data_IF_099700551920
#
_entry.id   IF_099700551920
#
_cell.length_a   1.000
_cell.length_b   1.000
_cell.length_c   1.000
_cell.angle_alpha   90.00
_cell.angle_beta   90.00
_cell.angle_gamma   90.00
#
_symmetry.space_group_name_H-M   'P 1'
#
loop_
_entity.id
_entity.type
_entity.pdbx_description
1 polymer ?
#
# COMPACT_ATOMS: atom_id res chain seq x y z
N UNK A 1 -10.47 -17.26 20.08
CA UNK A 1 -11.22 -16.24 20.15
C UNK A 1 -10.78 -15.31 20.30
N UNK A 2 -11.18 -14.18 18.90
CA UNK A 2 -10.36 -12.48 19.45
C UNK A 2 -11.57 -12.41 20.21
N UNK A 3 -11.16 -11.98 21.50
CA UNK A 3 -12.34 -10.60 22.38
C UNK A 3 -12.21 -9.40 21.52
N UNK A 4 -13.09 -8.71 21.33
CA UNK A 4 -13.28 -7.25 21.41
C UNK A 4 -14.08 -6.48 22.49
N UNK A 5 -13.95 -5.80 22.51
CA UNK A 5 -14.84 -5.06 23.74
C UNK A 5 -15.76 -4.67 22.91
N UNK A 6 -16.95 -4.61 23.95
CA UNK A 6 -18.50 -4.52 23.25
C UNK A 6 -18.25 -2.76 23.17
N UNK A 7 -17.85 -2.05 23.65
CA UNK A 7 -17.47 -0.63 23.04
C UNK A 7 -16.93 -0.55 21.74
N UNK A 8 -15.97 -1.49 21.40
CA UNK A 8 -14.94 -1.82 19.99
C UNK A 8 -16.04 -1.89 18.99
N UNK A 9 -16.79 -2.92 19.01
CA UNK A 9 -17.49 -3.82 18.32
C UNK A 9 -18.70 -2.82 17.63
N UNK A 10 -19.34 -2.00 18.86
CA UNK A 10 -20.41 -0.84 18.63
C UNK A 10 -19.76 -0.01 18.06
N UNK A 11 -18.55 0.65 17.86
CA UNK A 11 -17.98 1.37 16.79
C UNK A 11 -17.95 0.99 15.67
N UNK A 12 -17.33 0.51 16.29
CA UNK A 12 -17.11 -0.83 14.49
C UNK A 12 -18.28 -0.96 13.64
N UNK A 13 -19.84 -1.46 14.28
CA UNK A 13 -21.12 -1.22 13.20
C UNK A 13 -21.03 -0.39 12.87
N UNK A 14 -20.96 0.82 13.67
CA UNK A 14 -21.35 2.02 13.99
C UNK A 14 -20.72 2.67 12.61
N UNK A 15 -19.42 2.88 12.18
CA UNK A 15 -18.32 3.71 11.57
C UNK A 15 -18.64 2.61 10.37
N UNK A 16 -18.77 1.22 9.92
CA UNK A 16 -18.85 0.77 9.10
C UNK A 16 -20.40 0.94 8.77
N UNK A 17 -21.47 0.89 9.31
CA UNK A 17 -22.82 0.87 8.81
C UNK A 17 -23.42 -0.51 8.57
N UNK A 18 -22.18 -1.68 9.05
CA UNK A 18 -22.45 -2.89 8.84
C UNK A 18 -23.94 -3.66 9.74
N UNK A 19 -24.19 -4.47 9.53
CA UNK A 19 -25.52 -5.00 11.05
C UNK A 19 -24.54 -6.27 11.75
N UNK A 20 -23.63 -6.83 11.83
CA UNK A 20 -22.70 -7.01 12.49
C UNK A 20 -20.77 -6.67 12.66
N UNK A 21 -20.50 -7.65 13.64
CA UNK A 21 -19.17 -7.39 13.56
C UNK A 21 -18.06 -7.94 12.58
N UNK A 22 -18.63 -9.27 12.28
CA UNK A 22 -17.65 -10.10 11.06
C UNK A 22 -17.41 -9.57 10.06
N UNK A 23 -18.92 -8.55 9.49
CA UNK A 23 -19.07 -7.77 8.37
C UNK A 23 -18.43 -6.58 8.20
N UNK A 24 -17.92 -5.49 9.48
CA UNK A 24 -17.84 -4.57 10.15
C UNK A 24 -15.89 -4.71 9.78
N UNK A 25 -15.48 -5.94 10.30
CA UNK A 25 -14.19 -6.45 10.48
C UNK A 25 -13.63 -6.27 8.71
N UNK A 26 -14.49 -6.98 8.47
CA UNK A 26 -14.30 -7.85 7.21
C UNK A 26 -14.08 -6.08 5.76
N UNK A 27 -15.14 -5.38 6.05
CA UNK A 27 -15.21 -4.03 5.15
C UNK A 27 -13.94 -3.44 5.68
N UNK A 28 -13.56 -3.03 6.98
CA UNK A 28 -12.52 -2.80 7.16
C UNK A 28 -10.99 -3.00 7.22
N UNK A 29 -11.09 -4.20 7.18
CA UNK A 29 -9.78 -4.92 6.32
C UNK A 29 -9.38 -4.64 5.22
N UNK A 30 -10.48 -5.03 4.46
CA UNK A 30 -10.59 -4.40 3.33
C UNK A 30 -10.35 -3.19 2.56
N UNK A 31 -10.99 -2.24 3.26
CA UNK A 31 -10.67 -0.71 3.17
C UNK A 31 -9.06 -0.69 3.31
N UNK A 32 -8.98 -0.46 4.58
CA UNK A 32 -7.15 -0.39 4.53
C UNK A 32 -6.36 -0.91 3.81
N UNK A 33 -6.62 -2.23 2.90
CA UNK A 33 -5.76 -2.52 1.99
C UNK A 33 -5.92 -2.30 0.79
N UNK A 34 -7.07 -1.30 0.36
CA UNK A 34 -7.58 -0.67 -0.66
C UNK A 34 -6.34 0.87 -0.48
N UNK A 35 -6.85 1.22 0.93
CA UNK A 35 -6.09 2.63 1.41
C UNK A 35 -5.00 2.60 0.99
N UNK A 36 -4.27 1.69 1.48
CA UNK A 36 -2.53 1.06 1.56
C UNK A 36 -2.22 0.98 -0.05
N UNK A 37 -3.15 0.04 -0.91
CA UNK A 37 -2.25 0.21 -2.21
C UNK A 37 -2.76 1.55 -2.92
N UNK A 38 -3.52 2.42 -2.61
CA UNK A 38 -3.85 3.70 -3.24
C UNK A 38 -2.88 4.51 -2.91
N UNK A 39 -2.28 4.62 -1.70
CA UNK A 39 -1.50 5.23 -1.30
C UNK A 39 0.09 4.87 -1.91
N UNK A 40 0.30 3.75 -2.04
CA UNK A 40 1.63 3.56 -2.45
C UNK A 40 1.45 3.42 -4.29
N UNK A 41 0.35 3.20 -4.65
CA UNK A 41 0.19 3.66 -6.27
C UNK A 41 0.05 4.85 -6.28
N UNK A 42 -0.12 5.85 -5.69
CA UNK A 42 0.28 7.60 -5.76
C UNK A 42 1.64 7.51 -5.85
N UNK A 43 1.90 7.04 -4.41
CA UNK A 43 3.52 7.42 -4.41
C UNK A 43 4.73 7.07 -5.70
N UNK A 44 4.33 5.71 -6.38
CA UNK A 44 5.05 5.22 -7.17
C UNK A 44 4.62 6.13 -8.66
N UNK A 45 3.73 6.97 -8.75
CA UNK A 45 3.25 8.17 -9.86
C UNK A 45 3.78 8.98 -9.36
N UNK A 46 3.97 9.75 -8.46
CA UNK A 46 4.57 10.66 -8.74
C UNK A 46 6.00 11.09 -8.36
N UNK A 47 6.69 9.96 -8.30
CA UNK A 47 8.40 9.52 -9.22
C UNK A 47 8.37 9.05 -10.20
N UNK A 48 6.98 8.82 -10.83
CA UNK A 48 7.34 8.70 -13.09
C UNK A 48 7.27 9.91 -12.83
N UNK A 49 6.23 10.49 -12.79
CA UNK A 49 5.95 11.96 -12.75
C UNK A 49 7.40 13.17 -12.38
N UNK A 50 8.32 12.66 -11.55
CA UNK A 50 9.19 12.89 -10.83
C UNK A 50 10.60 13.10 -11.86
N UNK A 51 10.50 11.84 -12.26
CA UNK A 51 11.72 11.16 -13.48
C UNK A 51 11.09 11.45 -14.78
N UNK A 52 10.16 11.04 -14.88
CA UNK A 52 9.78 11.19 -16.67
C UNK A 52 9.84 9.79 -16.94
N UNK A 53 9.78 8.94 -16.77
CA UNK A 53 10.38 7.82 -16.97
C UNK A 53 9.73 6.46 -15.76
N UNK A 54 10.05 5.08 -15.94
CA UNK A 54 9.82 3.90 -15.57
C UNK A 54 10.96 3.72 -14.46
N UNK A 55 10.56 3.20 -13.17
CA UNK A 55 11.79 2.91 -12.37
C UNK A 55 13.03 1.83 -11.98
N UNK A 56 12.72 0.91 -13.54
CA UNK A 56 13.91 0.05 -14.15
C UNK A 56 14.65 1.46 -14.95
N UNK A 57 14.44 2.18 -15.52
CA UNK A 57 15.51 3.14 -16.32
C UNK A 57 15.85 4.12 -15.75
N UNK A 58 14.94 4.58 -14.25
CA UNK A 58 15.66 5.79 -13.62
C UNK A 58 16.62 4.82 -12.96
N UNK A 59 16.24 3.51 -12.43
CA UNK A 59 17.34 2.80 -11.71
C UNK A 59 18.69 2.46 -12.31
N UNK A 60 18.54 2.30 -13.52
CA UNK A 60 19.99 1.77 -14.25
C UNK A 60 20.57 3.78 -14.58
N UNK A 61 20.14 4.29 -14.98
CA UNK A 61 20.16 5.92 -14.97
C UNK A 61 21.16 6.20 -13.69
N UNK A 62 20.54 6.10 -12.67
CA UNK A 62 21.14 6.38 -11.20
C UNK A 62 22.43 5.41 -11.09
N UNK A 63 22.49 4.18 -12.03
CA UNK A 63 23.85 3.33 -11.51
C UNK A 63 25.10 3.13 -12.16
N UNK A 64 24.65 4.42 -13.70
CA UNK A 64 25.75 4.38 -14.83
C UNK A 64 25.94 6.22 -15.23
N UNK A 65 25.57 7.18 -14.53
CA UNK A 65 25.56 7.91 -14.79
C UNK A 65 26.10 8.37 -12.98
N UNK A 66 27.86 8.79 -13.59
CA UNK A 66 28.67 9.96 -11.93
C UNK A 66 27.90 10.98 -11.75
N UNK A 67 26.88 11.72 -12.37
CA UNK A 67 26.10 13.03 -12.32
C UNK A 67 25.61 12.73 -11.18
N UNK A 68 24.92 11.55 -11.02
CA UNK A 68 23.21 11.16 -10.60
C UNK A 68 24.08 9.95 -9.53
N UNK A 69 24.67 9.87 -9.10
CA UNK A 69 25.48 9.56 -7.70
C UNK A 69 25.53 10.58 -6.48
N UNK A 70 24.37 11.33 -6.51
CA UNK A 70 23.90 12.42 -5.05
C UNK A 70 22.88 11.59 -4.51
N UNK A 71 22.90 11.58 -3.23
CA UNK A 71 21.98 11.13 -2.25
C UNK A 71 20.95 11.43 -2.39
N UNK A 72 20.51 11.87 -2.84
CA UNK A 72 18.96 12.54 -3.28
C UNK A 72 18.44 11.35 -4.44
N UNK A 73 19.02 11.35 -5.17
CA UNK A 73 18.75 10.00 -6.22
C UNK A 73 19.35 8.77 -6.04
N UNK A 74 20.08 8.77 -4.86
CA UNK A 74 19.70 6.84 -4.24
C UNK A 74 19.20 6.76 -3.56
N UNK A 75 18.04 7.73 -2.66
CA UNK A 75 17.29 7.47 -1.58
C UNK A 75 15.62 7.34 -2.06
N UNK A 76 15.32 8.31 -3.63
CA UNK A 76 14.80 8.27 -4.96
C UNK A 76 14.25 6.71 -5.16
N UNK A 77 15.78 6.10 -5.60
CA UNK A 77 15.79 4.52 -6.05
C UNK A 77 15.06 3.84 -4.83
N UNK A 78 15.16 3.99 -3.55
CA UNK A 78 15.36 3.10 -2.58
C UNK A 78 13.64 2.86 -2.20
N UNK A 79 13.37 4.47 -2.11
CA UNK A 79 11.53 5.10 -1.69
C UNK A 79 10.68 4.41 -2.62
N UNK A 80 11.55 4.67 -3.91
CA UNK A 80 10.55 4.09 -5.08
C UNK A 80 10.29 2.27 -4.73
N UNK A 81 11.39 1.61 -4.76
CA UNK A 81 11.73 -0.26 -4.89
C UNK A 81 10.71 -0.37 -3.57
N UNK A 82 11.14 0.50 -2.19
CA UNK A 82 9.95 0.02 -1.16
C UNK A 82 8.32 0.35 -1.84
N UNK A 83 8.25 1.45 -2.04
CA UNK A 83 6.86 2.15 -2.43
C UNK A 83 6.07 0.67 -3.57
N UNK A 84 6.96 0.23 -3.96
CA UNK A 84 6.41 -1.03 -5.31
C UNK A 84 6.38 -2.12 -4.37
N UNK A 85 7.39 -2.57 -3.62
CA UNK A 85 7.39 -3.61 -2.87
C UNK A 85 6.02 -4.14 -1.99
N UNK A 86 6.29 -2.86 -0.93
CA UNK A 86 4.74 -2.41 -0.43
C UNK A 86 3.57 -2.69 -1.09
N UNK A 87 3.38 -1.80 -1.76
CA UNK A 87 2.46 -2.29 -3.09
C UNK A 87 1.66 -3.86 -3.73
N UNK A 88 3.36 -4.28 -4.16
CA UNK A 88 2.74 -5.70 -4.03
C UNK A 88 2.38 -6.82 -3.04
N UNK A 89 3.19 -6.12 -2.00
CA UNK A 89 2.74 -7.00 -1.06
C UNK A 89 1.52 -6.65 -0.29
N UNK A 90 0.81 -5.95 -0.45
CA UNK A 90 -1.00 -5.78 0.14
C UNK A 90 -2.09 -6.27 -0.90
N UNK A 91 -0.94 -5.90 -2.42
CA UNK A 91 -2.05 -6.58 -3.71
C UNK A 91 -2.05 -7.90 -3.32
N UNK A 92 -1.09 -8.68 -3.15
CA UNK A 92 -0.94 -9.93 -2.83
C UNK A 92 -1.59 -10.51 -1.83
N UNK A 93 -1.97 -9.69 -0.76
CA UNK A 93 -2.94 -9.96 0.79
C UNK A 93 -4.09 -10.16 0.63
N UNK A 94 -4.75 -9.23 -0.31
CA UNK A 94 -5.71 -8.99 -1.10
C UNK A 94 -6.24 -9.80 -1.65
N UNK A 95 -5.29 -10.46 -2.80
CA UNK A 95 -5.37 -11.78 -3.53
C UNK A 95 -6.35 -12.69 -2.55
N UNK A 96 -5.39 -13.04 -1.58
CA UNK A 96 -5.61 -13.97 -0.60
C UNK A 96 -6.99 -13.77 0.04
N UNK A 97 -7.68 -12.41 0.44
CA UNK A 97 -8.60 -12.35 0.97
C UNK A 97 -10.29 -12.66 0.03
N UNK A 98 -9.71 -12.28 -1.28
CA UNK A 98 -10.81 -12.78 -2.11
C UNK A 98 -11.17 -13.93 -2.42
N UNK A 99 -10.17 -14.82 -2.63
CA UNK A 99 -10.12 -16.45 -2.38
C UNK A 99 -10.45 -16.91 -0.81
N UNK A 100 -10.67 -16.61 0.23
CA UNK A 100 -10.72 -17.02 1.55
C UNK A 100 -12.29 -16.10 1.73
N UNK A 101 -12.98 -15.51 0.51
CA UNK A 101 -14.76 -14.86 0.63
C UNK A 101 -14.24 -14.12 2.21
N UNK A 102 -13.79 -13.93 2.25
CA UNK A 102 -13.43 -12.18 3.02
C UNK A 102 -14.16 -11.12 2.74
#
# INVERSE_FOLDING_TARGET
>A
MVEISSEIENLLIETTQCDNLEKALKFIFTDYLIMKIHLYSQKIIKFQDKWNMDFHKFKEKVHTQKDFHTYNYERDVWEWEEAMTLKNHYEGVKEKCTSLNL
#
